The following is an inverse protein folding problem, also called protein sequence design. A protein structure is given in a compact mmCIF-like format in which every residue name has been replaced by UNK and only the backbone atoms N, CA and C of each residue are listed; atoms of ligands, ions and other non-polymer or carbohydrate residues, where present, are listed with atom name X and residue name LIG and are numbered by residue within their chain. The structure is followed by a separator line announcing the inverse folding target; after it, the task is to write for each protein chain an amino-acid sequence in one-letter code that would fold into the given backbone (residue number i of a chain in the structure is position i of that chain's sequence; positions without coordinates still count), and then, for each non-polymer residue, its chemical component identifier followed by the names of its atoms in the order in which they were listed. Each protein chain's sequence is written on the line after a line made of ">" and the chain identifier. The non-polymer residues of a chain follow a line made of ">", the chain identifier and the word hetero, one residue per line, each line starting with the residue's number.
data_IF_869639723342
#
_entry.id   IF_869639723342
#
_cell.length_a   1.000
_cell.length_b   1.000
_cell.length_c   1.000
_cell.angle_alpha   90.00
_cell.angle_beta   90.00
_cell.angle_gamma   90.00
#
_symmetry.space_group_name_H-M   'P 1'
#
loop_
_entity.id
_entity.type
_entity.pdbx_description
1 polymer ?
#
# COMPACT_ATOMS: atom_id res chain seq x y z
N UNK A 1 -71.90 17.47 -2.59
CA UNK A 1 -71.21 16.66 -2.93
C UNK A 1 -69.61 17.76 -2.19
N UNK A 2 -69.68 17.22 -1.11
CA UNK A 2 -68.71 17.52 0.02
C UNK A 2 -67.43 16.53 0.12
N UNK A 3 -65.89 16.69 -0.66
CA UNK A 3 -65.02 16.30 -0.64
C UNK A 3 -64.44 16.18 1.26
N UNK A 4 -64.07 15.48 1.42
CA UNK A 4 -63.38 14.97 2.69
C UNK A 4 -61.58 15.03 2.34
N UNK A 5 -61.31 16.15 3.37
CA UNK A 5 -59.91 16.18 3.67
C UNK A 5 -59.32 14.96 4.31
N UNK A 6 -58.91 14.20 3.63
CA UNK A 6 -57.78 13.22 4.46
C UNK A 6 -56.37 13.76 4.91
N UNK A 7 -55.73 13.32 5.85
CA UNK A 7 -54.99 14.34 6.63
C UNK A 7 -53.31 12.73 6.04
N UNK A 8 -51.78 13.32 6.24
CA UNK A 8 -51.19 12.42 6.09
C UNK A 8 -50.08 13.00 6.82
N UNK A 9 -49.79 12.48 8.07
CA UNK A 9 -49.13 12.45 9.02
C UNK A 9 -47.00 12.51 8.85
N UNK A 10 -46.62 13.60 8.92
CA UNK A 10 -45.51 13.47 9.18
C UNK A 10 -44.16 12.55 9.36
N UNK A 11 -42.91 13.12 8.60
CA UNK A 11 -41.44 13.49 9.56
C UNK A 11 -41.26 12.25 8.84
N UNK A 12 -40.02 12.21 7.83
CA UNK A 12 -38.69 11.36 7.88
C UNK A 12 -37.85 12.54 8.06
N UNK A 13 -37.04 12.63 9.09
CA UNK A 13 -36.04 13.39 9.36
C UNK A 13 -34.80 12.39 8.96
N UNK A 14 -34.51 13.03 7.86
CA UNK A 14 -33.08 11.91 7.47
C UNK A 14 -31.87 12.52 8.74
N UNK A 15 -31.69 11.37 8.96
CA UNK A 15 -30.34 11.34 10.26
C UNK A 15 -29.54 11.01 9.11
N UNK A 16 -28.68 12.46 9.13
CA UNK A 16 -27.24 12.77 8.05
C UNK A 16 -25.71 12.52 9.13
N UNK A 17 -25.28 11.64 8.51
CA UNK A 17 -23.72 11.23 9.16
C UNK A 17 -23.20 9.59 9.67
N UNK A 18 -22.64 8.88 8.76
CA UNK A 18 -21.24 9.00 9.73
C UNK A 18 -19.72 9.24 8.88
N UNK A 19 -19.81 10.25 8.38
CA UNK A 19 -18.69 9.94 6.99
C UNK A 19 -17.60 11.08 7.79
N UNK A 20 -17.63 11.52 8.58
CA UNK A 20 -16.55 12.51 9.35
C UNK A 20 -15.60 12.07 10.32
N UNK A 21 -16.39 10.84 10.91
CA UNK A 21 -15.25 10.76 11.77
C UNK A 21 -14.77 9.51 11.45
N UNK A 22 -15.00 8.60 10.74
CA UNK A 22 -13.87 7.75 9.66
C UNK A 22 -12.73 8.08 9.14
N UNK A 23 -13.50 8.99 8.53
CA UNK A 23 -12.35 10.26 7.85
C UNK A 23 -11.14 10.98 9.04
N UNK A 24 -11.61 11.06 10.26
CA UNK A 24 -11.10 11.94 11.14
C UNK A 24 -10.09 10.16 11.71
N UNK A 25 -10.46 9.55 12.00
CA UNK A 25 -9.84 8.68 12.39
C UNK A 25 -8.81 7.85 11.35
N UNK A 26 -8.64 8.07 10.11
CA UNK A 26 -7.93 7.56 9.43
C UNK A 26 -6.81 8.27 8.75
N UNK A 27 -7.16 9.73 8.92
CA UNK A 27 -6.12 10.55 8.97
C UNK A 27 -5.34 11.01 10.30
N UNK A 28 -5.76 10.28 11.53
CA UNK A 28 -4.99 10.52 12.46
C UNK A 28 -4.09 8.95 13.11
N UNK A 29 -4.65 7.98 11.96
CA UNK A 29 -3.70 6.75 11.64
C UNK A 29 -2.64 6.76 10.65
N UNK A 30 -3.35 7.83 9.84
CA UNK A 30 -1.91 8.22 9.13
C UNK A 30 -1.21 8.77 9.34
N UNK A 31 -1.14 9.65 10.11
CA UNK A 31 -0.47 10.51 11.12
C UNK A 31 0.70 10.01 12.04
N UNK A 32 0.28 8.97 12.46
CA UNK A 32 0.53 8.52 13.90
C UNK A 32 1.75 7.34 13.03
N UNK A 33 1.30 6.92 11.65
CA UNK A 33 2.51 6.34 11.04
C UNK A 33 2.98 6.47 10.65
N UNK A 34 3.32 8.29 10.00
CA UNK A 34 3.83 8.79 9.38
C UNK A 34 4.88 9.61 10.95
N UNK A 35 4.62 9.76 11.89
CA UNK A 35 5.27 9.98 12.79
C UNK A 35 6.47 9.09 13.15
N UNK A 36 5.76 8.01 13.55
CA UNK A 36 6.75 6.83 13.91
C UNK A 36 7.81 6.05 12.98
N UNK A 37 7.10 6.72 11.54
CA UNK A 37 8.32 6.30 10.17
C UNK A 37 9.26 7.23 10.29
N UNK A 38 9.21 8.83 10.98
CA UNK A 38 10.18 9.81 11.06
C UNK A 38 11.09 9.27 12.46
N UNK A 39 10.59 8.82 13.28
CA UNK A 39 11.14 8.60 14.54
C UNK A 39 11.85 7.72 14.11
N UNK A 40 12.03 6.57 13.62
CA UNK A 40 12.17 5.11 12.72
C UNK A 40 13.54 5.91 12.09
N UNK A 41 13.35 6.69 11.32
CA UNK A 41 14.39 6.86 10.05
C UNK A 41 15.64 7.73 11.32
N UNK A 42 14.71 8.89 12.20
CA UNK A 42 15.69 9.89 13.05
C UNK A 42 16.65 8.91 13.95
N UNK A 43 16.15 7.94 14.53
CA UNK A 43 17.04 7.23 16.05
C UNK A 43 16.59 6.05 15.66
N UNK A 44 16.11 5.24 14.88
CA UNK A 44 16.10 3.96 14.58
C UNK A 44 14.84 3.15 15.67
N UNK A 45 14.80 1.86 15.23
CA UNK A 45 13.23 1.26 15.85
C UNK A 45 13.81 1.47 16.78
N UNK A 46 14.63 0.23 17.61
CA UNK A 46 14.92 0.58 19.23
C UNK A 46 14.65 1.46 20.18
N UNK A 47 15.44 2.75 19.24
CA UNK A 47 15.42 3.65 20.02
C UNK A 47 13.89 4.65 20.29
N UNK A 48 13.24 4.02 19.32
CA UNK A 48 11.66 5.06 19.24
C UNK A 48 10.51 4.51 20.64
N UNK A 49 10.61 4.99 20.92
CA UNK A 49 9.57 5.09 22.39
C UNK A 49 7.79 5.64 21.62
N UNK A 50 7.08 5.05 22.64
CA UNK A 50 5.26 5.47 22.31
C UNK A 50 4.92 6.80 22.12
N UNK A 51 6.36 7.46 23.16
CA UNK A 51 6.24 9.27 23.72
C UNK A 51 6.94 10.04 22.54
N UNK A 52 7.54 9.57 21.68
CA UNK A 52 8.21 10.11 20.59
C UNK A 52 7.08 10.11 19.98
N UNK A 53 6.98 9.16 19.19
CA UNK A 53 5.58 8.93 18.54
C UNK A 53 4.40 10.24 18.64
N UNK A 54 3.78 10.02 20.02
CA UNK A 54 3.12 10.59 20.25
C UNK A 54 3.23 12.35 20.18
N UNK A 55 4.05 12.64 20.44
CA UNK A 55 4.98 13.89 20.54
C UNK A 55 5.31 14.78 18.97
N UNK A 56 5.42 13.78 17.70
CA UNK A 56 5.86 13.79 16.65
C UNK A 56 4.45 13.60 16.03
N UNK A 57 3.44 12.81 16.15
CA UNK A 57 2.04 12.54 15.77
C UNK A 57 0.97 14.04 16.55
N UNK A 58 1.41 14.96 17.75
CA UNK A 58 0.79 15.39 18.23
C UNK A 58 -0.59 15.36 18.79
N UNK A 59 -0.28 13.98 19.34
CA UNK A 59 -1.07 13.69 19.86
C UNK A 59 -0.99 12.69 21.37
N UNK A 60 -2.03 12.42 22.33
CA UNK A 60 -1.79 11.87 23.40
C UNK A 60 -1.20 10.08 23.01
N UNK A 61 -0.15 9.43 24.23
CA UNK A 61 0.07 8.35 24.11
C UNK A 61 -1.58 7.17 24.29
N UNK A 62 -2.39 7.87 25.30
CA UNK A 62 -3.72 7.18 25.39
C UNK A 62 -4.50 6.90 23.94
N UNK A 63 -4.28 8.08 22.98
CA UNK A 63 -4.50 8.03 21.91
C UNK A 63 -3.82 7.14 20.81
N UNK A 64 -2.95 7.32 21.09
CA UNK A 64 -2.26 6.03 20.04
C UNK A 64 -2.97 4.80 20.43
N UNK A 65 -2.86 4.12 21.74
CA UNK A 65 -3.07 2.57 22.49
C UNK A 65 -4.87 2.32 21.84
N UNK A 66 -4.93 3.02 21.49
CA UNK A 66 -6.79 3.16 21.27
C UNK A 66 -7.02 3.20 20.10
N UNK A 67 -6.49 3.70 18.78
CA UNK A 67 -6.03 4.17 17.16
C UNK A 67 -5.41 2.47 16.99
N UNK A 68 -4.09 2.32 17.77
CA UNK A 68 -3.53 1.35 16.89
C UNK A 68 -3.41 0.18 18.31
N UNK A 69 -4.18 -0.42 18.72
CA UNK A 69 -3.71 -1.30 19.76
C UNK A 69 -2.56 -2.06 19.49
N UNK A 70 -2.01 -2.76 20.17
CA UNK A 70 -0.95 -3.77 20.07
C UNK A 70 0.72 -2.92 20.12
N UNK A 71 0.74 -1.55 20.85
CA UNK A 71 1.97 -1.04 20.97
C UNK A 71 2.59 -0.64 20.07
N UNK A 72 4.09 -1.06 19.78
CA UNK A 72 4.97 -1.10 19.35
C UNK A 72 4.92 -1.72 18.34
N UNK A 73 5.01 -2.96 18.11
CA UNK A 73 4.42 -4.38 17.06
C UNK A 73 3.31 -3.75 16.42
N UNK A 74 2.48 -2.95 17.24
CA UNK A 74 1.08 -2.68 16.51
C UNK A 74 1.40 -1.43 15.24
N UNK A 75 2.25 -0.19 16.00
CA UNK A 75 2.64 0.43 15.30
C UNK A 75 3.56 0.29 14.36
N UNK A 76 4.85 -0.83 14.35
CA UNK A 76 5.19 -1.42 12.96
C UNK A 76 4.51 -1.90 11.56
N UNK A 77 3.65 -3.03 12.16
CA UNK A 77 2.58 -3.71 11.36
C UNK A 77 1.24 -2.55 10.61
N UNK A 78 1.18 -1.41 11.02
CA UNK A 78 0.35 -0.44 10.58
C UNK A 78 1.48 0.79 9.86
N UNK A 79 2.48 0.93 10.06
CA UNK A 79 3.62 1.56 9.50
C UNK A 79 3.94 0.57 7.93
N UNK A 80 3.33 -0.57 7.98
CA UNK A 80 4.18 -0.95 7.33
C UNK A 80 2.93 -1.26 5.90
N UNK A 81 1.64 -1.31 6.75
CA UNK A 81 0.55 -1.47 6.10
C UNK A 81 0.31 -0.27 5.28
N UNK A 82 0.78 1.38 5.96
CA UNK A 82 0.47 2.30 5.33
C UNK A 82 1.64 2.82 4.38
N UNK A 83 2.82 2.51 4.27
CA UNK A 83 3.93 2.34 2.89
C UNK A 83 3.09 1.62 1.96
N UNK A 84 2.59 0.73 2.06
CA UNK A 84 2.09 -0.36 1.53
C UNK A 84 1.44 0.97 0.78
N UNK A 85 0.20 1.44 1.42
CA UNK A 85 -0.64 2.37 0.60
C UNK A 85 0.25 3.41 -0.79
N UNK A 86 1.13 3.72 0.14
CA UNK A 86 1.83 5.16 -0.55
C UNK A 86 2.74 4.35 -2.01
N UNK A 87 3.00 2.97 -1.31
CA UNK A 87 3.60 2.24 -2.98
C UNK A 87 2.71 2.22 -4.01
N UNK A 88 1.35 1.90 -3.44
CA UNK A 88 0.06 1.59 -4.62
C UNK A 88 -0.31 3.32 -5.30
N UNK A 89 -0.31 4.25 -4.24
CA UNK A 89 -0.40 5.92 -4.96
C UNK A 89 0.33 5.70 -6.16
N UNK A 90 1.71 5.72 -5.60
CA UNK A 90 2.98 5.96 -6.40
C UNK A 90 2.83 5.12 -7.77
N UNK A 91 2.27 3.98 -8.13
CA UNK A 91 2.35 3.04 -9.20
C UNK A 91 0.79 3.54 -9.63
N UNK A 92 -0.32 3.98 -9.19
CA UNK A 92 -1.24 4.28 -9.53
C UNK A 92 -0.61 5.41 -10.22
N UNK A 93 -0.26 6.25 -9.93
CA UNK A 93 0.27 7.63 -10.71
C UNK A 93 0.98 7.44 -11.84
N UNK A 94 1.88 6.51 -11.37
CA UNK A 94 2.91 5.97 -12.69
C UNK A 94 2.73 5.18 -13.68
N UNK A 95 1.70 4.09 -13.59
CA UNK A 95 1.07 3.47 -15.03
C UNK A 95 -0.30 4.90 -15.78
N UNK A 96 -0.50 6.06 -15.24
CA UNK A 96 -1.18 6.55 -15.90
C UNK A 96 -0.24 7.25 -17.14
N UNK A 97 -1.49 7.02 -18.36
CA UNK A 97 -1.20 7.29 -19.69
C UNK A 97 -0.38 6.25 -20.48
N UNK A 98 0.05 5.16 -19.69
CA UNK A 98 0.52 4.04 -19.96
C UNK A 98 -0.07 3.46 -21.23
N UNK A 99 0.45 2.61 -22.55
CA UNK A 99 -0.81 1.88 -23.56
C UNK A 99 -0.69 0.58 -23.53
N UNK A 100 0.11 0.03 -22.53
CA UNK A 100 0.40 -1.80 -22.91
C UNK A 100 0.58 -2.18 -21.36
N UNK A 101 0.32 -3.25 -20.81
CA UNK A 101 0.76 -3.37 -20.10
C UNK A 101 1.89 -4.17 -19.28
N UNK A 102 2.58 -3.69 -20.80
CA UNK A 102 4.48 -4.08 -20.41
C UNK A 102 4.86 -2.52 -19.77
N UNK A 103 4.26 -1.27 -20.48
CA UNK A 103 4.54 -0.32 -19.95
C UNK A 103 4.33 0.47 -18.58
N UNK A 104 2.89 -0.08 -18.50
CA UNK A 104 2.20 -0.45 -16.90
C UNK A 104 3.44 -1.21 -15.94
N UNK A 105 3.31 -2.10 -16.02
CA UNK A 105 4.01 -3.35 -15.47
C UNK A 105 5.78 -2.46 -14.88
N UNK A 106 6.36 -2.04 -16.26
CA UNK A 106 7.75 -1.75 -15.76
C UNK A 106 7.52 -0.23 -15.62
N UNK A 107 6.64 0.54 -15.39
CA UNK A 107 6.48 1.83 -14.25
C UNK A 107 6.41 1.43 -13.28
N UNK A 108 5.18 0.36 -12.80
CA UNK A 108 5.41 0.35 -11.59
C UNK A 108 5.71 -0.66 -10.56
N UNK A 109 7.15 -1.35 -11.25
CA UNK A 109 8.37 -1.95 -10.66
C UNK A 109 9.11 -0.57 -10.61
N UNK A 110 9.23 0.55 -11.44
CA UNK A 110 10.09 1.55 -11.15
C UNK A 110 9.45 2.24 -9.94
N UNK A 111 8.68 2.60 -9.96
CA UNK A 111 7.27 2.99 -8.90
C UNK A 111 7.50 2.59 -7.84
N UNK A 112 7.37 1.19 -7.56
CA UNK A 112 7.70 0.70 -6.10
C UNK A 112 8.79 0.38 -5.32
N UNK A 113 9.99 0.38 -6.43
CA UNK A 113 11.15 0.25 -6.20
C UNK A 113 11.73 1.59 -5.70
N UNK A 114 11.67 3.09 -6.07
CA UNK A 114 11.77 3.89 -6.09
C UNK A 114 11.21 4.40 -4.76
N UNK A 115 10.23 4.38 -4.51
CA UNK A 115 9.21 4.39 -2.98
C UNK A 115 10.40 3.91 -2.04
N UNK A 116 10.47 2.49 -2.24
CA UNK A 116 11.18 2.00 -1.26
C UNK A 116 12.73 2.41 -0.71
N UNK A 117 13.65 2.46 -2.16
CA UNK A 117 14.77 2.90 -1.98
C UNK A 117 14.67 4.42 -1.49
N UNK A 118 13.63 5.39 -1.46
CA UNK A 118 13.67 6.58 -1.04
C UNK A 118 13.63 6.48 0.48
N UNK A 119 12.57 5.56 1.01
CA UNK A 119 12.45 5.20 2.70
C UNK A 119 13.65 5.04 3.51
N UNK A 120 14.25 6.25 4.19
CA UNK A 120 15.12 6.02 5.20
C UNK A 120 14.84 5.46 6.39
N UNK A 121 13.50 5.40 6.95
CA UNK A 121 13.03 4.19 7.77
C UNK A 121 13.26 2.93 7.38
N UNK A 122 12.75 2.61 6.09
CA UNK A 122 13.37 1.26 5.39
C UNK A 122 14.69 0.78 5.62
N UNK A 123 15.01 1.91 4.95
CA UNK A 123 16.64 1.69 5.00
C UNK A 123 17.43 1.16 5.86
N UNK A 124 17.30 2.36 6.99
CA UNK A 124 17.91 2.41 8.60
C UNK A 124 17.51 0.83 8.86
N UNK A 125 15.85 0.32 8.53
CA UNK A 125 15.58 -1.32 9.75
C UNK A 125 16.11 -2.38 8.73
N UNK A 126 16.46 -2.20 7.41
CA UNK A 126 17.16 -3.59 6.80
C UNK A 126 18.77 -3.17 7.27
N UNK A 127 19.33 -1.99 7.23
CA UNK A 127 20.84 -2.33 7.63
C UNK A 127 21.35 -2.59 9.45
N UNK A 128 20.59 -1.88 10.22
CA UNK A 128 20.31 -1.15 11.52
C UNK A 128 19.61 -3.11 12.67
N UNK A 129 18.57 -3.36 12.04
CA UNK A 129 17.60 -3.99 12.98
C UNK A 129 16.77 -4.80 11.97
N UNK A 130 17.18 -5.78 10.98
CA UNK A 130 16.80 -6.85 10.54
C UNK A 130 15.99 -7.97 11.19
N UNK A 131 16.32 -8.36 12.17
CA UNK A 131 15.15 -9.16 12.82
C UNK A 131 13.94 -8.54 13.04
N UNK A 132 13.69 -7.34 12.87
CA UNK A 132 12.49 -6.32 13.33
C UNK A 132 11.38 -6.24 11.95
N UNK A 133 12.53 -6.50 10.80
CA UNK A 133 11.84 -6.23 9.57
C UNK A 133 11.74 -7.72 8.54
N UNK A 134 12.70 -8.36 8.82
CA UNK A 134 12.93 -9.23 7.86
C UNK A 134 11.71 -10.62 7.94
N UNK A 135 11.01 -10.65 9.68
CA UNK A 135 9.87 -11.40 9.49
C UNK A 135 8.39 -11.07 8.32
N UNK A 136 8.23 -9.67 8.35
CA UNK A 136 7.05 -9.08 7.54
C UNK A 136 8.21 -9.59 5.88
N UNK A 137 9.47 -9.40 5.16
CA UNK A 137 9.76 -10.07 4.35
C UNK A 137 10.32 -11.31 4.07
N UNK A 138 9.71 -12.53 4.83
CA UNK A 138 9.85 -13.67 4.81
C UNK A 138 8.95 -14.39 4.21
N UNK A 139 8.74 -15.73 3.41
CA UNK A 139 7.84 -16.06 2.97
C UNK A 139 6.20 -16.09 3.45
N UNK A 140 6.19 -16.35 4.50
CA UNK A 140 5.20 -16.71 5.64
C UNK A 140 4.76 -15.22 5.74
N UNK A 141 5.45 -14.42 6.35
CA UNK A 141 5.27 -13.03 6.17
C UNK A 141 5.21 -11.79 5.24
N UNK A 142 5.37 -12.35 3.93
CA UNK A 142 4.99 -11.81 2.83
C UNK A 142 3.44 -12.03 2.24
N UNK A 143 2.90 -12.82 2.49
CA UNK A 143 1.54 -13.77 2.14
C UNK A 143 0.64 -12.53 2.39
N UNK A 144 0.26 -12.06 3.33
CA UNK A 144 -0.70 -10.40 3.62
C UNK A 144 -0.32 -9.70 2.70
N UNK A 145 1.16 -9.19 2.22
CA UNK A 145 1.27 -8.35 1.64
C UNK A 145 1.10 -8.70 -0.12
N UNK A 146 1.15 -9.37 -0.31
CA UNK A 146 1.21 -10.14 -2.04
C UNK A 146 -0.52 -10.03 -2.02
N UNK A 147 -1.39 -10.54 -1.08
CA UNK A 147 -2.46 -10.77 -1.34
C UNK A 147 -3.03 -9.00 -1.32
N UNK A 148 -2.75 -8.17 -0.61
CA UNK A 148 -3.49 -6.92 -0.63
C UNK A 148 -2.60 -6.08 -1.61
N UNK A 149 -1.55 -7.03 -2.63
CA UNK A 149 -0.96 -6.23 -3.99
C UNK A 149 -1.88 -6.54 -4.60
N UNK A 150 -2.37 -8.33 -4.85
CA UNK A 150 -3.61 -8.55 -5.74
C UNK A 150 -4.84 -7.49 -5.65
N UNK A 151 -5.05 -7.31 -4.62
CA UNK A 151 -6.52 -6.62 -4.47
C UNK A 151 -6.82 -5.59 -5.24
N UNK A 152 -5.09 -4.85 -5.59
CA UNK A 152 -5.18 -3.45 -5.78
C UNK A 152 -4.89 -3.47 -7.24
N UNK A 153 -3.95 -4.59 -7.47
CA UNK A 153 -3.55 -4.28 -9.38
C UNK A 153 -4.95 -4.75 -9.87
N UNK A 154 -6.18 -4.78 -9.93
CA UNK A 154 -6.97 -4.22 -11.10
C UNK A 154 -7.33 -2.97 -11.10
N UNK A 155 -6.57 -1.94 -9.97
CA UNK A 155 -6.64 -0.39 -10.28
C UNK A 155 -5.46 -0.18 -11.05
N UNK A 156 -4.62 -0.92 -11.28
CA UNK A 156 -3.23 -0.35 -11.84
C UNK A 156 -3.59 -1.23 -13.80
N UNK A 157 -4.01 -2.33 -13.41
CA UNK A 157 -3.46 -3.06 -14.52
C UNK A 157 -5.00 -3.58 -15.07
N UNK A 158 -6.48 -3.88 -14.91
CA UNK A 158 -7.34 -4.06 -15.03
C UNK A 158 -7.88 -3.27 -16.61
N UNK A 159 -7.20 -2.59 -17.02
CA UNK A 159 -7.41 -1.69 -18.18
C UNK A 159 -7.15 -2.34 -19.22
N UNK A 160 -5.72 -3.44 -19.08
CA UNK A 160 -5.04 -4.04 -20.46
C UNK A 160 -5.35 -5.73 -20.12
N UNK A 161 -6.05 -6.09 -18.98
CA UNK A 161 -6.13 -7.98 -18.74
C UNK A 161 -7.23 -7.81 -17.58
N UNK A 162 -7.77 -9.45 -17.45
CA UNK A 162 -8.75 -9.40 -16.70
C UNK A 162 -7.75 -9.41 -15.06
N UNK A 163 -9.07 -9.32 -14.49
CA UNK A 163 -8.85 -8.82 -12.81
C UNK A 163 -7.88 -10.16 -12.04
N UNK A 164 -8.28 -11.75 -12.57
CA UNK A 164 -7.38 -12.86 -12.18
C UNK A 164 -5.72 -12.13 -12.76
N UNK A 165 -5.62 -11.60 -13.90
CA UNK A 165 -4.26 -11.45 -14.48
C UNK A 165 -4.03 -10.47 -14.14
N UNK A 166 -4.19 -9.35 -13.90
CA UNK A 166 -3.82 -8.04 -12.89
C UNK A 166 -3.22 -8.71 -11.40
N UNK A 167 -4.28 -9.81 -10.70
CA UNK A 167 -3.33 -9.98 -9.57
C UNK A 167 -2.30 -10.42 -9.45
N UNK A 168 -2.26 -11.38 -10.69
CA UNK A 168 -0.84 -12.05 -11.04
C UNK A 168 -0.02 -11.39 -11.34
N UNK A 169 -0.05 -10.36 -12.05
CA UNK A 169 0.75 -9.22 -12.78
C UNK A 169 1.28 -8.42 -11.16
N UNK A 170 0.30 -8.04 -10.32
CA UNK A 170 1.07 -7.25 -9.39
C UNK A 170 1.88 -8.03 -8.45
N UNK A 171 1.31 -9.31 -8.23
CA UNK A 171 2.05 -10.42 -7.12
C UNK A 171 3.14 -10.41 -8.01
N UNK A 172 3.83 -11.03 -9.70
CA UNK A 172 4.94 -10.15 -9.75
C UNK A 172 5.76 -9.12 -9.74
N UNK A 173 5.02 -7.87 -9.72
CA UNK A 173 5.71 -6.64 -9.54
C UNK A 173 6.44 -6.96 -8.17
N UNK A 174 5.45 -7.34 -7.18
CA UNK A 174 6.13 -7.17 -5.75
C UNK A 174 7.28 -7.82 -5.68
N UNK A 175 7.05 -9.06 -5.91
CA UNK A 175 8.32 -10.27 -6.04
C UNK A 175 9.46 -10.10 -6.71
N UNK A 176 9.66 -8.96 -7.92
CA UNK A 176 10.81 -8.58 -8.83
C UNK A 176 11.76 -7.85 -7.83
N UNK A 177 10.34 -6.60 -7.27
CA UNK A 177 10.62 -5.15 -6.34
C UNK A 177 11.45 -5.97 -4.96
N UNK A 178 10.65 -6.95 -4.02
CA UNK A 178 11.32 -7.36 -2.98
C UNK A 178 12.45 -8.26 -3.10
N UNK A 179 12.59 -9.08 -4.41
CA UNK A 179 13.92 -9.55 -4.64
C UNK A 179 15.26 -8.57 -4.60
N UNK A 180 15.30 -7.40 -5.20
CA UNK A 180 15.62 -6.27 -5.67
C UNK A 180 15.83 -5.65 -4.58
N UNK A 181 15.26 -5.41 -3.61
CA UNK A 181 15.54 -4.67 -2.53
C UNK A 181 16.86 -4.54 -1.84
N UNK A 182 17.00 -5.77 -1.82
CA UNK A 182 18.95 -5.68 -1.02
C UNK A 182 19.61 -6.00 -2.05
N UNK A 183 19.69 -5.96 -3.01
CA UNK A 183 20.68 -5.96 -4.03
C UNK A 183 21.21 -4.21 -4.21
N UNK A 184 21.58 -3.17 -3.70
CA UNK A 184 22.74 -2.46 -4.15
C UNK A 184 23.82 -2.44 -4.54
N UNK A 185 23.64 -1.66 -6.06
CA UNK A 185 24.74 -1.77 -7.58
C UNK A 185 24.64 -3.47 -8.09
N UNK A 186 23.84 -4.04 -7.67
CA UNK A 186 23.31 -5.01 -8.64
C UNK A 186 23.02 -4.81 -10.09
N UNK A 187 23.40 -5.73 -11.47
CA UNK A 187 22.95 -5.38 -12.85
C UNK A 187 22.16 -4.66 -12.89
N UNK A 188 21.00 -4.51 -12.20
CA UNK A 188 19.90 -4.37 -12.14
C UNK A 188 19.67 -3.08 -11.55
N UNK A 189 19.27 -1.94 -12.02
CA UNK A 189 18.73 -0.95 -11.24
C UNK A 189 17.19 -1.28 -11.31
N UNK A 190 16.14 -1.20 -10.41
CA UNK A 190 14.70 -1.04 -10.26
C UNK A 190 14.69 0.21 -10.73
N UNK A 191 15.45 1.44 -9.79
CA UNK A 191 14.61 2.98 -10.23
C UNK A 191 15.17 3.53 -11.49
N UNK A 192 15.84 2.87 -12.04
CA UNK A 192 15.72 3.61 -13.79
C UNK A 192 14.73 2.60 -15.08
N UNK A 193 14.12 3.38 -15.02
CA UNK A 193 12.79 3.08 -16.57
C UNK A 193 13.61 2.20 -17.48
N UNK A 194 14.49 1.88 -17.84
CA UNK A 194 14.83 1.63 -19.09
C UNK A 194 15.07 0.13 -18.90
N UNK A 195 16.23 -0.16 -17.10
CA UNK A 195 15.65 -1.21 -16.98
C UNK A 195 14.94 -2.08 -16.27
N UNK A 196 13.89 -1.26 -15.72
CA UNK A 196 12.49 -2.33 -15.88
C UNK A 196 12.03 -2.31 -16.69
N UNK A 197 12.29 -1.75 -17.96
CA UNK A 197 11.08 -1.94 -19.50
C UNK A 197 12.07 -3.39 -19.86
N UNK A 198 13.40 -3.42 -19.89
CA UNK A 198 13.96 -4.61 -20.77
C UNK A 198 13.69 -5.79 -19.99
N UNK A 199 13.95 -5.81 -18.38
CA UNK A 199 13.33 -6.76 -17.31
C UNK A 199 12.21 -7.08 -17.73
N UNK A 200 10.87 -6.49 -17.89
CA UNK A 200 9.72 -6.65 -18.50
C UNK A 200 9.87 -7.34 -19.95
N UNK A 201 10.20 -6.90 -20.59
CA UNK A 201 9.93 -7.21 -21.77
C UNK A 201 10.48 -8.68 -21.90
N UNK A 202 11.87 -8.92 -21.39
CA UNK A 202 12.05 -10.59 -21.44
C UNK A 202 11.49 -11.36 -20.61
N UNK A 203 10.81 -11.19 -19.60
CA UNK A 203 10.55 -11.74 -18.41
C UNK A 203 9.10 -11.55 -17.90
N UNK A 204 8.67 -10.98 -18.74
CA UNK A 204 6.92 -10.72 -18.29
C UNK A 204 6.11 -11.31 -19.55
N UNK A 205 5.42 -12.45 -19.29
CA UNK A 205 4.78 -13.02 -19.76
C UNK A 205 3.17 -12.95 -19.42
N UNK A 206 2.41 -12.50 -20.30
CA UNK A 206 0.82 -12.66 -20.17
C UNK A 206 0.31 -13.71 -21.08
N UNK A 207 0.15 -14.97 -20.77
CA UNK A 207 -0.56 -15.49 -21.47
C UNK A 207 -2.27 -15.02 -22.46
N UNK A 208 -2.90 -15.06 -23.22
CA UNK A 208 -4.26 -14.46 -23.45
C UNK A 208 -4.88 -15.53 -22.86
N UNK A 209 -6.09 -15.22 -22.26
CA UNK A 209 -7.08 -16.09 -21.73
C UNK A 209 -7.61 -17.00 -22.85
N UNK A 210 -7.48 -18.10 -22.75
CA UNK A 210 -8.30 -19.06 -23.65
C UNK A 210 -9.70 -18.79 -23.32
N UNK A 211 -10.31 -18.41 -25.13
CA UNK A 211 -11.62 -18.29 -25.06
C UNK A 211 -12.47 -19.66 -24.56
N UNK A 212 -13.36 -19.28 -23.66
CA UNK A 212 -14.31 -20.10 -23.08
C UNK A 212 -14.88 -20.86 -23.86
N UNK A 213 -14.45 -22.36 -24.26
CA UNK A 213 -15.33 -22.93 -25.26
C UNK A 213 -16.53 -23.08 -24.32
N UNK A 214 -17.67 -22.64 -24.38
CA UNK A 214 -19.14 -23.15 -23.84
C UNK A 214 -19.24 -24.51 -24.32
N UNK A 215 -19.23 -25.13 -23.70
CA UNK A 215 -20.05 -26.57 -24.11
C UNK A 215 -21.52 -26.37 -23.39
#
# INVERSE_FOLDING_TARGET
>A
MTSVKVREPNSSTVVDAPASTQSDASDLTIRICQAFLVCVAGKGLRATSIDDVAVEAGCGRATIYRVIPGGRTGLLISAVDHSLSLIVDACATAVDGSKTIHEAVARSVRAAASTLADSVALQRLLAEEPGAILPFLSFDGLTPVLHRVAQWSPLLFGRFVSDAQAGDAGEWVARVVLGHLRTPGGPIDLTDLDHCRRLVDTFFIITPESPHTNA
#
